data_IF_220898102753
#
_entry.id   IF_220898102753
#
_cell.length_a   1.000
_cell.length_b   1.000
_cell.length_c   1.000
_cell.angle_alpha   90.00
_cell.angle_beta   90.00
_cell.angle_gamma   90.00
#
_symmetry.space_group_name_H-M   'P 1'
#
loop_
_entity.id
_entity.type
_entity.pdbx_description
1 polymer ?
#
# COMPACT_ATOMS: atom_id res chain seq x y z
N UNK A 1 -25.77 19.15 14.20
CA UNK A 1 -24.57 18.77 13.14
C UNK A 1 -24.45 17.54 13.84
N UNK A 2 -24.71 16.30 13.08
CA UNK A 2 -24.96 14.81 13.57
C UNK A 2 -23.37 14.44 13.28
N UNK A 3 -22.85 14.11 14.50
CA UNK A 3 -21.11 13.14 14.46
C UNK A 3 -21.55 12.38 13.56
N UNK A 4 -22.51 11.85 13.57
CA UNK A 4 -22.62 10.89 12.67
C UNK A 4 -22.01 11.07 11.11
N UNK A 5 -22.71 11.80 10.56
CA UNK A 5 -22.58 12.32 9.26
C UNK A 5 -21.30 12.82 9.17
N UNK A 6 -20.40 13.42 10.10
CA UNK A 6 -19.11 13.58 10.13
C UNK A 6 -18.10 12.46 9.79
N UNK A 7 -18.21 11.73 10.42
CA UNK A 7 -17.48 10.51 10.70
C UNK A 7 -18.18 9.83 9.18
N UNK A 8 -19.22 9.40 8.68
CA UNK A 8 -19.52 8.85 7.07
C UNK A 8 -18.43 10.02 6.87
N UNK A 9 -18.56 11.20 6.00
CA UNK A 9 -18.00 11.97 5.52
C UNK A 9 -16.89 11.50 5.51
N UNK A 10 -16.12 11.13 6.45
CA UNK A 10 -14.45 11.50 6.66
C UNK A 10 -14.07 10.06 6.10
N UNK A 11 -15.18 9.06 6.35
CA UNK A 11 -14.69 7.69 5.39
C UNK A 11 -14.76 7.66 4.25
N UNK A 12 -15.92 8.36 3.88
CA UNK A 12 -16.30 8.37 2.17
C UNK A 12 -15.25 8.68 1.22
N UNK A 13 -14.82 10.33 2.07
CA UNK A 13 -13.61 11.04 1.82
C UNK A 13 -12.55 9.76 1.42
N UNK A 14 -12.20 9.57 2.47
CA UNK A 14 -10.54 8.13 3.07
C UNK A 14 -10.77 7.63 1.72
N UNK A 15 -12.15 6.47 1.58
CA UNK A 15 -12.44 5.46 0.27
C UNK A 15 -12.14 6.61 -0.80
N UNK A 16 -12.92 7.34 -1.27
CA UNK A 16 -12.38 7.96 -2.67
C UNK A 16 -11.11 7.96 -2.50
N UNK A 17 -10.41 8.92 -1.98
CA UNK A 17 -8.93 9.72 -1.88
C UNK A 17 -8.62 7.96 -2.11
N UNK A 18 -8.00 7.15 -1.26
CA UNK A 18 -7.89 5.67 -1.57
C UNK A 18 -7.63 5.22 -2.84
N UNK A 19 -9.27 5.05 -3.17
CA UNK A 19 -9.25 4.37 -4.51
C UNK A 19 -8.59 5.34 -5.73
N UNK A 20 -9.16 7.10 -5.56
CA UNK A 20 -9.12 7.45 -6.62
C UNK A 20 -7.24 7.74 -7.24
N UNK A 21 -6.69 8.10 -6.20
CA UNK A 21 -5.22 8.58 -5.95
C UNK A 21 -4.10 7.62 -6.24
N UNK A 22 -4.36 6.20 -5.71
CA UNK A 22 -3.52 5.48 -5.42
C UNK A 22 -3.15 4.36 -6.85
N UNK A 23 -4.04 4.03 -7.54
CA UNK A 23 -4.08 3.36 -8.21
C UNK A 23 -4.75 3.59 -9.67
N UNK A 24 -4.18 4.87 -10.42
CA UNK A 24 -4.63 5.82 -11.35
C UNK A 24 -3.07 5.82 -12.40
N UNK A 25 -3.73 6.08 -13.79
CA UNK A 25 -3.01 6.84 -14.54
C UNK A 25 -2.29 8.17 -14.18
N UNK A 26 -1.34 8.65 -14.26
CA UNK A 26 -1.06 10.14 -13.83
C UNK A 26 -1.00 11.19 -14.90
N UNK A 27 -1.44 10.41 -16.19
CA UNK A 27 -1.77 11.56 -17.31
C UNK A 27 -3.47 11.51 -17.67
N UNK A 28 -3.93 10.16 -17.90
CA UNK A 28 -5.91 10.30 -18.15
C UNK A 28 -6.55 9.90 -16.94
N UNK A 29 -6.03 9.63 -16.27
CA UNK A 29 -6.75 9.38 -14.92
C UNK A 29 -7.76 8.16 -14.83
N UNK A 30 -6.78 7.11 -16.02
CA UNK A 30 -8.10 5.68 -15.95
C UNK A 30 -7.64 4.75 -15.24
N UNK A 31 -8.33 3.83 -14.88
CA UNK A 31 -8.02 2.96 -13.66
C UNK A 31 -7.84 1.35 -14.38
N UNK A 32 -7.79 1.56 -15.92
CA UNK A 32 -7.26 0.85 -16.96
C UNK A 32 -5.81 0.76 -16.98
N UNK A 33 -5.34 -0.43 -16.50
CA UNK A 33 -3.80 -0.37 -15.90
C UNK A 33 -3.08 -1.48 -15.92
N UNK A 34 -2.09 -1.94 -16.76
CA UNK A 34 -1.65 -2.93 -16.80
C UNK A 34 -0.46 -3.45 -15.71
N UNK A 35 -0.24 -4.31 -14.89
CA UNK A 35 1.50 -4.51 -14.48
C UNK A 35 2.17 -4.98 -15.07
N UNK A 36 3.28 -5.03 -15.57
CA UNK A 36 3.71 -5.63 -16.90
C UNK A 36 5.16 -6.27 -15.57
N UNK A 37 5.04 -6.34 -14.52
CA UNK A 37 6.19 -6.75 -13.50
C UNK A 37 6.79 -5.81 -12.50
N UNK A 38 7.99 -6.76 -11.88
CA UNK A 38 8.48 -5.86 -10.98
C UNK A 38 9.99 -6.23 -11.18
N UNK A 39 10.98 -4.76 -10.81
CA UNK A 39 12.40 -5.22 -10.83
C UNK A 39 12.93 -4.70 -9.40
N UNK A 40 13.23 -6.40 -8.43
CA UNK A 40 13.91 -5.77 -7.08
C UNK A 40 15.35 -4.97 -7.36
N UNK A 41 14.92 -3.87 -6.20
CA UNK A 41 15.98 -3.02 -6.24
C UNK A 41 16.78 -2.94 -5.33
N UNK A 42 16.60 -3.68 -3.75
CA UNK A 42 17.33 -3.46 -2.77
C UNK A 42 17.22 -4.40 -1.69
N UNK A 43 17.37 -5.42 -1.08
CA UNK A 43 17.04 -6.24 -0.09
C UNK A 43 17.67 -6.36 1.35
N UNK A 44 17.20 -6.01 1.95
CA UNK A 44 17.79 -5.84 3.39
C UNK A 44 16.80 -6.32 4.77
N UNK A 45 17.68 -6.17 5.65
CA UNK A 45 17.30 -7.26 7.07
C UNK A 45 16.48 -5.60 7.98
N UNK A 46 15.40 -5.40 8.09
CA UNK A 46 14.20 -4.39 8.96
C UNK A 46 14.41 -5.46 10.40
N UNK A 47 14.01 -4.19 11.43
CA UNK A 47 12.75 -4.75 12.56
C UNK A 47 11.81 -4.01 12.34
N UNK A 48 10.72 -5.01 12.28
CA UNK A 48 9.21 -4.74 12.49
C UNK A 48 8.99 -4.98 14.29
N UNK A 49 8.07 -3.90 14.33
CA UNK A 49 7.42 -4.27 16.14
C UNK A 49 6.26 -5.19 15.57
N UNK A 50 5.57 -6.32 16.51
CA UNK A 50 4.83 -7.23 16.09
C UNK A 50 3.88 -7.18 17.88
N UNK A 51 2.88 -7.39 17.47
CA UNK A 51 2.29 -7.31 18.84
C UNK A 51 1.65 -8.92 19.19
N UNK A 52 1.70 -9.55 20.28
CA UNK A 52 1.30 -10.76 20.43
C UNK A 52 0.27 -10.52 21.38
N UNK A 53 -1.27 -11.55 21.13
CA UNK A 53 -1.79 -11.82 21.97
C UNK A 53 -1.27 -12.69 22.64
N UNK A 54 -1.24 -12.53 24.29
CA UNK A 54 -0.70 -13.99 24.73
C UNK A 54 -2.07 -14.99 25.33
N UNK A 55 -2.05 -16.11 26.07
CA UNK A 55 -2.76 -16.82 26.34
C UNK A 55 -4.02 -16.48 27.87
N UNK A 56 -3.25 -15.37 28.52
CA UNK A 56 -3.61 -14.71 29.74
C UNK A 56 -4.40 -13.20 29.19
N UNK A 57 -4.77 -13.24 27.72
CA UNK A 57 -5.15 -11.98 27.25
C UNK A 57 -5.02 -10.81 27.27
N UNK A 58 -3.57 -11.01 27.74
CA UNK A 58 -2.12 -9.75 27.82
C UNK A 58 -1.96 -9.83 26.54
N UNK A 59 -1.52 -8.48 25.87
CA UNK A 59 -0.82 -8.27 24.58
C UNK A 59 0.88 -8.09 24.97
N UNK A 60 1.70 -8.39 24.19
CA UNK A 60 3.02 -8.00 24.08
C UNK A 60 3.41 -7.57 23.10
N UNK A 61 4.36 -6.78 22.81
CA UNK A 61 4.91 -6.10 21.70
C UNK A 61 6.85 -6.61 21.60
N UNK A 62 6.97 -7.39 20.67
CA UNK A 62 8.34 -7.72 20.32
C UNK A 62 8.92 -7.27 19.16
N UNK A 63 10.51 -6.88 19.02
CA UNK A 63 10.36 -6.67 17.63
C UNK A 63 11.32 -7.75 16.59
N UNK A 64 11.12 -8.30 15.70
CA UNK A 64 11.19 -9.09 15.12
C UNK A 64 12.35 -8.69 13.75
N UNK A 65 13.44 -9.82 13.31
CA UNK A 65 14.26 -8.85 12.42
C UNK A 65 13.69 -9.76 11.55
N UNK A 66 13.19 -8.87 10.32
CA UNK A 66 12.74 -9.32 8.51
C UNK A 66 13.12 -8.59 7.85
N UNK A 67 13.04 -9.81 6.71
CA UNK A 67 13.67 -9.43 5.46
C UNK A 67 12.54 -8.48 4.73
N UNK A 68 13.07 -7.57 4.19
CA UNK A 68 12.50 -6.51 3.25
C UNK A 68 12.98 -6.31 1.97
N UNK A 69 12.16 -6.73 1.04
CA UNK A 69 12.92 -5.95 -0.22
C UNK A 69 11.77 -4.40 -0.86
N UNK A 70 12.64 -3.66 -1.56
CA UNK A 70 11.94 -2.64 -2.03
C UNK A 70 12.19 -2.98 -3.90
N UNK A 71 10.92 -3.14 -3.86
CA UNK A 71 10.42 -3.37 -5.71
C UNK A 71 9.92 -2.28 -6.28
N UNK A 72 10.50 -2.07 -7.29
CA UNK A 72 10.06 -0.91 -8.57
C UNK A 72 9.12 -1.86 -9.31
N UNK A 73 8.08 -1.47 -9.47
CA UNK A 73 6.49 -2.17 -10.09
C UNK A 73 6.54 -0.86 -11.57
N UNK A 74 6.34 -1.68 -12.72
CA UNK A 74 5.92 -1.18 -13.41
C UNK A 74 4.38 -1.71 -14.12
N UNK A 75 4.11 0.06 -14.20
CA UNK A 75 2.77 0.45 -14.98
C UNK A 75 2.31 0.84 -15.92
N UNK A 76 1.68 0.13 -17.10
CA UNK A 76 1.01 0.68 -18.07
C UNK A 76 -0.37 1.24 -18.53
N UNK A 77 -0.68 2.11 -19.04
CA UNK A 77 -2.00 2.45 -19.18
C UNK A 77 -2.31 1.98 -20.32
N UNK A 78 -3.78 1.40 -20.36
CA UNK A 78 -4.08 0.51 -21.39
C UNK A 78 -5.07 2.01 -22.37
N UNK A 79 -5.47 2.93 -21.62
CA UNK A 79 -6.06 4.00 -22.38
C UNK A 79 -5.24 5.02 -23.15
N UNK A 80 -4.33 5.31 -22.43
CA UNK A 80 -3.20 6.77 -23.26
C UNK A 80 -1.88 6.01 -23.41
N UNK A 81 -1.64 5.14 -23.31
CA UNK A 81 -0.03 4.04 -23.10
C UNK A 81 0.62 4.69 -22.16
N UNK A 82 0.40 5.54 -21.20
CA UNK A 82 1.29 5.87 -20.46
C UNK A 82 2.06 5.17 -19.53
N UNK A 83 3.56 4.81 -19.68
CA UNK A 83 4.21 4.54 -18.27
C UNK A 83 4.61 4.93 -17.31
N UNK A 84 4.56 4.68 -15.90
CA UNK A 84 5.25 4.98 -14.74
C UNK A 84 5.62 3.70 -13.85
N UNK A 85 6.40 3.85 -13.03
CA UNK A 85 6.25 3.06 -12.01
C UNK A 85 6.42 3.75 -10.78
N UNK A 86 6.31 2.69 -9.61
CA UNK A 86 6.50 3.00 -8.26
C UNK A 86 6.81 1.65 -7.88
N UNK A 87 7.87 2.77 -6.45
CA UNK A 87 8.40 2.01 -5.60
C UNK A 87 7.75 1.56 -4.35
N UNK A 88 7.80 0.32 -4.28
CA UNK A 88 6.64 -0.43 -2.62
C UNK A 88 7.81 -1.38 -2.09
N UNK A 89 7.31 -1.11 -0.59
CA UNK A 89 7.83 -1.81 0.39
C UNK A 89 7.44 -3.28 0.21
N UNK A 90 8.37 -4.49 0.51
CA UNK A 90 7.65 -5.27 0.36
C UNK A 90 8.05 -6.55 1.74
N UNK A 91 7.53 -6.98 2.41
CA UNK A 91 7.94 -8.08 3.76
C UNK A 91 8.12 -9.58 3.35
N UNK A 92 9.01 -10.37 2.70
CA UNK A 92 9.68 -11.54 2.33
C UNK A 92 9.43 -12.19 3.57
N UNK A 93 8.32 -12.97 4.34
CA UNK A 93 8.48 -13.70 5.50
C UNK A 93 8.85 -15.01 5.16
#
# INVERSE_FOLDING_TARGET
MDILALIFGIILFGVVWHFFIRMRCPDCNSTNITEEGYKEIDRYLARKRVTEKMASGKTRERYINCTMSKRKYFYTCDECKTEWTKIKKVELS
#
